data_IF_962575489667
#
_entry.id   IF_962575489667
#
_cell.length_a   1.000
_cell.length_b   1.000
_cell.length_c   1.000
_cell.angle_alpha   90.00
_cell.angle_beta   90.00
_cell.angle_gamma   90.00
#
_symmetry.space_group_name_H-M   'P 1'
#
loop_
_entity.id
_entity.type
_entity.pdbx_description
1 polymer ?
#
# COMPACT_ATOMS: atom_id res chain seq x y z
N UNK A 1 -24.45 2.36 -11.22
CA UNK A 1 -23.57 3.29 -10.60
C UNK A 1 -23.22 3.64 -12.03
N UNK A 2 -22.54 5.29 -12.06
CA UNK A 2 -21.87 5.65 -13.29
C UNK A 2 -20.64 5.40 -12.73
N UNK A 3 -19.80 5.78 -13.76
CA UNK A 3 -18.61 5.80 -14.39
C UNK A 3 -17.52 6.63 -12.89
N UNK A 4 -18.15 8.27 -12.89
CA UNK A 4 -17.51 8.85 -12.20
C UNK A 4 -18.21 8.70 -10.69
N UNK A 5 -19.38 8.28 -10.43
CA UNK A 5 -19.60 8.22 -9.06
C UNK A 5 -18.78 6.87 -8.39
N UNK A 6 -18.65 5.95 -8.80
CA UNK A 6 -17.55 4.75 -8.51
C UNK A 6 -16.27 5.03 -8.27
N UNK A 7 -15.68 5.74 -8.99
CA UNK A 7 -14.75 6.78 -9.04
C UNK A 7 -14.38 7.69 -7.91
N UNK A 8 -15.06 8.37 -7.36
CA UNK A 8 -15.35 9.00 -5.83
C UNK A 8 -15.77 8.02 -5.09
N UNK A 9 -16.38 7.36 -5.18
CA UNK A 9 -16.22 6.22 -3.86
C UNK A 9 -14.80 5.14 -3.40
N UNK A 10 -14.13 5.11 -4.80
CA UNK A 10 -12.98 4.27 -4.64
C UNK A 10 -12.21 5.33 -3.69
N UNK A 11 -11.90 6.71 -3.88
CA UNK A 11 -11.07 7.77 -3.94
C UNK A 11 -11.34 7.73 -1.99
N UNK A 12 -12.74 8.13 -1.92
CA UNK A 12 -12.93 7.99 -0.21
C UNK A 12 -12.54 7.31 0.52
N UNK A 13 -12.66 5.97 -0.03
CA UNK A 13 -12.00 4.53 0.24
C UNK A 13 -10.93 4.34 0.87
N UNK A 14 -10.10 5.10 0.01
CA UNK A 14 -8.36 5.24 -0.08
C UNK A 14 -7.96 6.24 0.82
N UNK A 15 -8.68 7.21 0.79
CA UNK A 15 -8.26 8.58 1.59
C UNK A 15 -8.62 8.42 3.28
N UNK A 16 -10.19 7.28 3.17
CA UNK A 16 -10.07 6.97 5.10
C UNK A 16 -9.55 5.93 5.33
N UNK A 17 -8.98 4.76 4.37
CA UNK A 17 -7.87 3.72 5.12
C UNK A 17 -6.95 4.56 5.67
N UNK A 18 -6.46 5.57 4.48
CA UNK A 18 -4.93 6.02 4.77
C UNK A 18 -5.05 6.62 6.20
N UNK A 19 -6.22 7.73 6.27
CA UNK A 19 -6.58 8.07 8.01
C UNK A 19 -6.56 7.26 8.57
N UNK A 20 -7.45 6.18 8.55
CA UNK A 20 -7.10 4.96 10.06
C UNK A 20 -5.65 4.42 10.13
N UNK A 21 -5.32 3.97 8.76
CA UNK A 21 -3.57 3.46 8.99
C UNK A 21 -2.58 4.43 10.06
N UNK A 22 -2.73 5.88 9.48
CA UNK A 22 -1.86 6.90 9.73
C UNK A 22 -2.29 6.67 11.67
N UNK A 23 -3.84 7.34 11.82
CA UNK A 23 -4.62 7.68 13.19
C UNK A 23 -4.69 6.07 14.29
N UNK A 24 -4.23 4.80 13.77
CA UNK A 24 -4.16 3.33 14.36
C UNK A 24 -3.05 3.95 15.72
N UNK A 25 -1.96 4.16 15.31
CA UNK A 25 -1.14 3.90 16.06
C UNK A 25 -1.16 5.15 17.53
N UNK A 26 -1.73 5.98 16.73
CA UNK A 26 -1.63 7.59 17.71
C UNK A 26 -2.81 7.18 18.69
N UNK A 27 -4.24 6.39 18.28
CA UNK A 27 -5.14 6.11 19.01
C UNK A 27 -4.62 4.85 19.83
N UNK A 28 -3.68 4.31 19.96
CA UNK A 28 -3.28 2.76 20.78
C UNK A 28 -3.96 1.62 19.88
N UNK A 29 -4.61 2.16 18.74
CA UNK A 29 -5.89 0.78 17.99
C UNK A 29 -5.25 -0.53 17.74
N UNK A 30 -4.08 -0.37 17.33
CA UNK A 30 -2.99 -1.43 17.06
C UNK A 30 -1.15 -0.82 16.60
N UNK A 31 -0.66 -0.94 17.83
CA UNK A 31 0.99 -0.55 17.52
C UNK A 31 1.95 -1.61 18.60
N UNK A 32 2.89 -2.21 18.16
CA UNK A 32 3.68 -2.75 18.87
C UNK A 32 4.90 -1.69 19.56
N UNK A 33 5.29 -1.70 20.90
CA UNK A 33 6.37 -1.18 21.54
C UNK A 33 7.52 -1.79 21.89
N UNK A 34 8.16 -1.17 21.06
CA UNK A 34 9.80 -2.14 21.48
C UNK A 34 10.59 -1.51 22.59
N UNK A 35 10.07 -0.59 23.24
CA UNK A 35 10.38 0.10 24.42
C UNK A 35 10.25 -0.36 25.43
N UNK A 36 8.81 -1.03 25.88
CA UNK A 36 7.93 -2.20 26.60
C UNK A 36 7.81 -3.47 26.18
N UNK A 37 8.17 -3.76 25.02
CA UNK A 37 8.09 -4.95 24.49
C UNK A 37 6.61 -5.87 24.57
N UNK A 38 5.82 -5.04 24.44
CA UNK A 38 4.53 -6.18 23.91
C UNK A 38 3.40 -5.17 23.34
N UNK A 39 2.11 -5.54 22.53
CA UNK A 39 1.38 -5.04 21.18
C UNK A 39 0.60 -4.11 22.35
N UNK A 40 -0.05 -2.98 21.58
CA UNK A 40 -1.35 -2.69 22.42
C UNK A 40 -2.80 -2.92 21.10
N UNK A 41 -3.62 -3.69 22.00
CA UNK A 41 -4.79 -3.65 20.64
C UNK A 41 -5.54 -3.04 21.68
N UNK A 42 -6.68 -1.75 20.65
CA UNK A 42 -7.80 -1.23 21.54
C UNK A 42 -7.24 -0.86 22.97
N UNK A 43 -6.21 -0.02 22.49
CA UNK A 43 -6.06 0.62 23.98
C UNK A 43 -5.38 -0.21 25.09
N UNK A 44 -5.35 -1.08 25.08
CA UNK A 44 -5.12 -2.29 26.38
C UNK A 44 -3.78 -3.23 25.45
N UNK A 45 -3.08 -3.32 26.82
CA UNK A 45 -1.66 -4.01 26.43
C UNK A 45 -2.28 -5.60 26.53
N UNK A 46 -1.75 -5.77 25.12
CA UNK A 46 -1.93 -7.30 24.64
C UNK A 46 -0.42 -8.63 25.07
N UNK A 47 -0.67 -8.73 26.16
CA UNK A 47 0.31 -10.17 26.81
C UNK A 47 0.02 -11.19 25.98
N UNK A 48 1.13 -11.77 25.50
CA UNK A 48 1.61 -13.18 24.84
C UNK A 48 1.77 -14.47 26.64
N UNK A 49 1.83 -13.79 27.51
CA UNK A 49 1.99 -14.40 28.44
C UNK A 49 3.79 -14.88 28.59
N UNK A 50 4.42 -14.80 27.63
CA UNK A 50 5.77 -15.24 27.84
C UNK A 50 6.89 -14.64 29.16
N UNK A 51 6.37 -13.55 29.20
CA UNK A 51 7.46 -12.78 30.63
C UNK A 51 7.04 -13.88 31.69
N UNK A 52 5.21 -14.03 31.65
CA UNK A 52 5.54 -14.42 33.46
C UNK A 52 5.65 -15.99 33.51
N UNK A 53 5.52 -16.95 32.21
CA UNK A 53 6.43 -18.00 31.96
C UNK A 53 7.81 -18.19 32.35
N UNK A 54 8.50 -17.40 31.64
CA UNK A 54 9.99 -16.79 31.93
C UNK A 54 9.93 -16.47 33.93
N UNK A 55 9.74 -15.84 34.06
CA UNK A 55 9.37 -15.67 35.53
C UNK A 55 8.86 -16.74 36.12
N UNK A 56 8.55 -17.82 35.78
CA UNK A 56 7.79 -18.84 36.53
C UNK A 56 6.55 -18.62 37.26
N UNK A 57 5.77 -17.60 36.41
CA UNK A 57 4.41 -17.22 37.19
C UNK A 57 3.28 -17.82 36.95
N UNK A 58 3.41 -18.60 35.53
CA UNK A 58 2.42 -19.35 34.89
C UNK A 58 3.05 -20.62 34.30
N UNK A 59 2.28 -21.43 34.21
CA UNK A 59 2.57 -23.12 33.76
C UNK A 59 2.49 -22.91 32.80
N UNK A 60 3.60 -23.61 31.91
CA UNK A 60 3.87 -23.80 30.63
C UNK A 60 2.91 -24.13 29.84
N UNK A 61 1.68 -24.91 29.28
CA UNK A 61 0.29 -25.14 28.91
C UNK A 61 -0.49 -23.84 28.96
N UNK A 62 -0.89 -23.09 29.98
CA UNK A 62 -1.84 -21.89 29.84
C UNK A 62 -0.51 -20.92 28.93
N UNK A 63 0.54 -20.80 28.77
CA UNK A 63 1.54 -19.94 28.46
C UNK A 63 1.07 -20.64 26.69
N UNK A 64 1.13 -21.83 26.66
CA UNK A 64 0.75 -21.98 25.12
C UNK A 64 -0.34 -21.97 24.49
N UNK A 65 -1.65 -21.89 25.87
CA UNK A 65 -2.77 -21.52 25.03
C UNK A 65 -3.05 -20.37 24.61
N UNK A 66 -2.27 -19.49 25.65
CA UNK A 66 -2.32 -17.84 25.41
C UNK A 66 -1.40 -17.79 24.08
N UNK A 67 -0.87 -18.19 23.84
CA UNK A 67 0.38 -18.09 22.55
C UNK A 67 -0.49 -18.27 21.52
N UNK A 68 -1.40 -19.82 21.63
CA UNK A 68 -2.68 -20.19 20.28
C UNK A 68 -3.73 -19.09 19.81
N UNK A 69 -4.16 -18.41 21.34
CA UNK A 69 -5.28 -17.78 21.01
C UNK A 69 -5.05 -16.20 20.80
N UNK A 70 -4.13 -15.56 21.12
CA UNK A 70 -3.54 -14.65 21.25
C UNK A 70 -2.98 -14.29 20.02
N UNK A 71 -1.54 -15.05 18.94
CA UNK A 71 -1.16 -14.67 18.62
C UNK A 71 -1.95 -15.69 17.33
N UNK A 72 -1.45 -16.63 17.05
CA UNK A 72 -2.21 -17.82 15.97
C UNK A 72 -3.18 -17.50 15.53
N UNK A 73 -4.17 -17.33 16.27
CA UNK A 73 -5.87 -17.42 15.94
C UNK A 73 -6.15 -16.21 15.02
N UNK A 74 -5.74 -15.12 15.70
CA UNK A 74 -5.74 -13.38 14.99
C UNK A 74 -5.04 -13.85 13.74
N UNK A 75 -4.03 -13.98 13.76
CA UNK A 75 -3.16 -13.73 12.55
C UNK A 75 -3.54 -15.30 11.58
N UNK A 76 -3.55 -16.41 11.38
CA UNK A 76 -4.77 -17.13 10.52
C UNK A 76 -6.15 -16.76 10.26
N UNK A 77 -7.04 -16.15 11.07
CA UNK A 77 -8.10 -15.38 11.36
C UNK A 77 -8.09 -14.33 10.01
N UNK A 78 -7.36 -13.17 10.11
CA UNK A 78 -6.99 -11.92 9.17
C UNK A 78 -6.07 -12.78 8.04
N UNK A 79 -5.35 -13.31 7.84
CA UNK A 79 -4.91 -14.32 6.92
C UNK A 79 -6.33 -15.09 5.75
N UNK A 80 -7.11 -16.09 6.70
CA UNK A 80 -7.92 -16.37 6.03
C UNK A 80 -9.08 -15.68 5.52
N UNK A 81 -9.35 -14.39 6.13
CA UNK A 81 -10.24 -13.42 5.67
C UNK A 81 -9.87 -12.30 4.38
N UNK A 82 -8.30 -12.12 4.29
CA UNK A 82 -7.69 -11.52 3.51
C UNK A 82 -7.94 -13.04 1.91
N UNK A 83 -8.00 -13.83 2.51
CA UNK A 83 -7.32 -14.90 0.85
C UNK A 83 -8.98 -15.27 0.57
N UNK A 84 -9.75 -15.56 1.64
CA UNK A 84 -11.37 -15.30 1.24
C UNK A 84 -11.70 -14.10 0.73
N UNK A 85 -11.79 -12.99 0.89
CA UNK A 85 -11.84 -11.48 -0.19
C UNK A 85 -11.47 -11.74 -1.43
N UNK A 86 -10.14 -12.11 -1.27
CA UNK A 86 -9.23 -12.12 -2.31
C UNK A 86 -9.84 -13.26 -3.80
N UNK A 87 -10.04 -14.54 -2.96
CA UNK A 87 -10.82 -15.44 -3.90
C UNK A 87 -12.15 -14.99 -4.54
N UNK A 88 -12.54 -14.60 -3.68
CA UNK A 88 -13.73 -13.76 -4.25
C UNK A 88 -13.98 -12.96 -5.00
N UNK A 89 -13.21 -11.53 -4.90
CA UNK A 89 -13.12 -10.34 -5.48
C UNK A 89 -12.14 -10.11 -5.82
N UNK A 90 -10.52 -10.98 -6.11
CA UNK A 90 -9.28 -10.90 -6.41
C UNK A 90 -8.76 -9.88 -5.90
N UNK A 91 -8.06 -8.95 -6.45
CA UNK A 91 -6.75 -7.91 -5.62
C UNK A 91 -7.78 -6.48 -5.03
N UNK A 92 -9.19 -6.34 -4.56
CA UNK A 92 -9.96 -5.58 -4.16
C UNK A 92 -9.52 -4.67 -3.18
N UNK A 93 -8.52 -5.30 -2.31
CA UNK A 93 -7.92 -4.63 -1.17
C UNK A 93 -6.79 -3.69 -1.62
N UNK A 94 -5.66 -3.85 -2.53
CA UNK A 94 -4.66 -3.61 -2.97
C UNK A 94 -5.27 -1.95 -4.30
N UNK A 95 -6.68 -2.71 -4.95
CA UNK A 95 -7.43 -1.25 -5.62
C UNK A 95 -7.85 -0.64 -5.03
N UNK A 96 -8.30 -0.48 -3.94
CA UNK A 96 -9.30 0.20 -3.16
C UNK A 96 -9.16 0.68 -2.08
N UNK A 97 -7.86 -0.18 -1.16
CA UNK A 97 -7.84 0.11 0.23
C UNK A 97 -6.37 0.21 0.67
N UNK A 98 -5.93 -0.61 0.02
CA UNK A 98 -4.10 0.13 -0.21
C UNK A 98 -3.41 1.30 -0.32
N UNK A 99 -2.75 1.87 1.00
CA UNK A 99 -2.53 3.33 1.10
C UNK A 99 -1.11 3.27 0.01
N UNK A 100 -0.07 2.30 0.47
CA UNK A 100 1.01 2.43 -0.51
C UNK A 100 0.37 2.35 -2.01
N UNK A 101 -0.18 1.50 -2.79
CA UNK A 101 -0.95 1.53 -3.67
C UNK A 101 -1.51 2.89 -4.53
N UNK A 102 -1.99 3.59 -3.17
CA UNK A 102 -2.79 4.52 -3.94
C UNK A 102 -1.36 6.06 -3.95
N UNK A 103 -0.60 5.81 -3.13
CA UNK A 103 0.76 6.48 -3.43
C UNK A 103 1.48 6.31 -4.61
N UNK A 104 1.76 5.42 -4.81
CA UNK A 104 2.56 4.80 -6.34
C UNK A 104 1.87 5.41 -7.21
N UNK A 105 -0.20 4.96 -6.96
CA UNK A 105 -0.23 5.56 -8.48
C UNK A 105 -0.50 7.17 -8.82
N UNK A 106 -0.88 7.72 -7.64
CA UNK A 106 -0.45 9.32 -7.68
C UNK A 106 1.05 9.91 -7.97
N UNK A 107 2.00 9.15 -8.01
CA UNK A 107 3.35 9.50 -8.36
C UNK A 107 3.36 9.07 -9.71
N UNK A 108 3.16 7.77 -10.27
CA UNK A 108 3.30 7.57 -11.67
C UNK A 108 2.44 8.63 -12.71
N UNK A 109 0.59 9.14 -11.92
CA UNK A 109 0.12 9.92 -12.85
C UNK A 109 0.72 11.67 -12.75
N UNK A 110 1.30 11.81 -11.79
CA UNK A 110 2.23 12.79 -12.00
C UNK A 110 3.65 12.71 -13.02
N UNK A 111 4.51 11.81 -12.64
CA UNK A 111 5.50 11.33 -13.66
C UNK A 111 4.49 11.20 -14.74
N UNK A 112 3.75 11.07 -15.12
CA UNK A 112 2.84 10.75 -16.93
C UNK A 112 2.78 12.17 -16.99
N UNK A 113 2.52 13.40 -16.13
CA UNK A 113 1.93 14.72 -16.52
C UNK A 113 3.68 15.20 -16.94
N UNK A 114 4.85 14.68 -16.64
CA UNK A 114 5.89 15.31 -16.60
C UNK A 114 6.72 15.20 -17.66
N UNK A 115 6.42 14.04 -18.21
CA UNK A 115 7.17 12.98 -19.06
C UNK A 115 6.57 12.58 -20.65
N UNK A 116 5.15 12.31 -20.07
CA UNK A 116 4.43 11.74 -20.94
C UNK A 116 4.45 10.13 -20.83
N UNK A 117 5.27 9.77 -19.59
CA UNK A 117 5.76 7.97 -19.56
C UNK A 117 5.75 7.90 -18.53
N UNK A 118 5.08 6.18 -17.79
CA UNK A 118 4.13 6.04 -16.40
C UNK A 118 5.73 5.48 -15.90
N UNK A 119 6.76 5.35 -16.15
CA UNK A 119 7.64 4.92 -15.87
C UNK A 119 8.87 5.59 -16.57
N UNK A 120 10.04 5.40 -15.21
CA UNK A 120 11.21 6.35 -16.65
C UNK A 120 11.94 4.76 -17.24
N UNK A 121 11.21 3.76 -17.12
CA UNK A 121 12.26 2.53 -17.95
C UNK A 121 11.18 2.19 -19.14
N UNK A 122 9.89 3.02 -19.18
CA UNK A 122 9.65 3.08 -20.74
C UNK A 122 9.98 3.98 -21.41
N UNK A 123 10.41 2.67 -23.01
CA UNK A 123 10.87 2.87 -24.36
C UNK A 123 9.94 4.06 -24.79
N UNK A 124 8.38 3.96 -24.78
CA UNK A 124 7.37 4.59 -25.70
C UNK A 124 6.50 5.65 -24.78
N UNK A 125 6.11 7.08 -24.92
CA UNK A 125 5.27 7.80 -24.31
C UNK A 125 4.05 7.33 -24.46
N UNK A 126 3.18 7.58 -23.69
CA UNK A 126 1.76 7.24 -24.17
C UNK A 126 1.07 8.39 -24.67
N UNK A 127 -0.26 7.87 -25.09
CA UNK A 127 -0.61 8.56 -26.15
C UNK A 127 -1.11 10.13 -25.54
N UNK A 128 -0.84 11.72 -26.10
CA UNK A 128 -1.33 12.61 -25.66
C UNK A 128 -2.59 13.03 -25.07
N UNK A 129 -3.34 12.06 -25.18
CA UNK A 129 -5.10 11.92 -24.93
C UNK A 129 -5.32 10.44 -23.97
N UNK A 130 -5.99 11.38 -23.01
CA UNK A 130 -7.20 10.35 -21.56
C UNK A 130 -7.95 10.04 -22.70
N UNK A 131 -8.32 8.60 -22.16
CA UNK A 131 -9.38 8.12 -22.24
C UNK A 131 -10.63 8.59 -22.63
N UNK A 132 -10.86 9.35 -21.87
CA UNK A 132 -11.99 10.40 -22.43
C UNK A 132 -11.78 11.54 -23.24
N UNK A 133 -10.85 11.83 -24.07
CA UNK A 133 -10.47 12.52 -24.99
C UNK A 133 -9.81 13.64 -24.46
N UNK A 134 -10.05 14.14 -23.33
CA UNK A 134 -8.89 15.11 -22.75
C UNK A 134 -8.00 15.06 -23.65
N UNK A 135 -7.30 16.50 -23.22
CA UNK A 135 -5.56 16.17 -23.39
C UNK A 135 -4.83 16.23 -22.06
N UNK A 136 -3.79 15.50 -22.45
CA UNK A 136 -3.04 14.88 -20.74
C UNK A 136 -2.00 16.20 -21.18
N UNK A 137 -2.17 17.29 -19.53
CA UNK A 137 -0.76 18.05 -19.71
C UNK A 137 0.33 17.44 -19.42
N UNK A 138 1.37 17.88 -20.67
CA UNK A 138 2.71 17.46 -20.58
C UNK A 138 3.84 18.48 -20.31
N UNK A 139 3.97 18.86 -19.15
CA UNK A 139 5.17 19.75 -18.80
C UNK A 139 6.01 19.00 -18.27
N UNK A 140 7.52 19.61 -18.66
CA UNK A 140 8.90 19.04 -17.66
C UNK A 140 8.85 20.04 -16.28
N UNK A 141 8.19 20.54 -16.37
CA UNK A 141 8.08 21.43 -14.55
C UNK A 141 7.44 20.62 -13.71
N UNK A 142 6.26 19.84 -13.68
CA UNK A 142 6.01 18.51 -12.80
C UNK A 142 6.92 17.98 -12.42
N UNK A 143 8.15 17.52 -12.42
CA UNK A 143 9.40 16.96 -11.76
C UNK A 143 9.39 17.99 -10.82
N UNK A 144 9.16 19.33 -11.01
CA UNK A 144 9.45 19.69 -9.24
C UNK A 144 8.49 20.05 -8.28
N UNK A 145 7.57 18.34 -8.51
CA UNK A 145 6.35 18.31 -7.96
C UNK A 145 6.36 17.06 -7.59
N UNK A 146 7.12 16.05 -8.56
CA UNK A 146 6.98 14.33 -8.54
C UNK A 146 8.13 14.22 -7.67
N UNK A 147 9.43 14.61 -7.89
CA UNK A 147 10.30 14.33 -6.64
C UNK A 147 10.31 14.60 -5.10
N UNK A 148 9.64 16.01 -5.12
CA UNK A 148 9.34 16.25 -3.58
C UNK A 148 8.17 15.52 -2.96
N UNK A 149 7.31 15.56 -4.00
CA UNK A 149 5.95 14.42 -3.40
C UNK A 149 6.38 13.18 -3.19
N UNK A 150 7.17 12.55 -4.55
CA UNK A 150 7.82 10.71 -3.56
C UNK A 150 8.41 11.14 -1.86
N UNK A 151 9.46 12.12 -1.71
CA UNK A 151 10.13 12.31 -0.25
C UNK A 151 9.23 12.45 0.35
N UNK A 152 8.44 13.59 -0.23
CA UNK A 152 7.13 13.87 1.46
C UNK A 152 6.44 12.44 1.31
N UNK A 153 5.58 11.59 0.26
CA UNK A 153 5.26 10.45 1.07
C UNK A 153 5.90 9.31 1.60
N UNK A 154 7.19 9.24 1.23
CA UNK A 154 8.67 7.72 1.43
C UNK A 154 8.56 8.60 3.05
N UNK A 155 8.45 9.53 3.05
CA UNK A 155 9.26 10.38 4.91
C UNK A 155 7.74 10.40 5.38
N UNK A 156 6.62 10.70 4.96
CA UNK A 156 5.41 10.36 6.17
C UNK A 156 5.22 8.72 6.38
N UNK A 157 5.26 7.99 5.13
CA UNK A 157 5.35 6.75 5.71
C UNK A 157 6.39 5.75 6.57
N UNK A 158 7.45 6.54 6.43
CA UNK A 158 8.67 6.18 7.49
C UNK A 158 8.17 6.50 8.97
N UNK A 159 7.53 7.73 8.98
CA UNK A 159 7.36 8.28 9.95
C UNK A 159 5.85 7.54 10.35
N UNK A 160 5.34 7.31 9.97
CA UNK A 160 3.80 6.49 10.44
C UNK A 160 4.19 5.06 10.83
N UNK A 161 5.30 4.40 10.03
CA UNK A 161 5.65 3.23 10.15
C UNK A 161 6.60 2.95 11.40
N UNK A 162 7.26 4.08 11.97
CA UNK A 162 8.36 4.43 13.26
C UNK A 162 6.87 4.57 14.42
N UNK A 163 5.94 4.87 14.10
CA UNK A 163 4.67 5.11 15.34
C UNK A 163 4.33 3.83 15.42
N UNK A 164 4.78 3.15 14.46
CA UNK A 164 3.79 1.73 14.92
C UNK A 164 4.74 0.73 15.82
N UNK A 165 6.08 1.14 16.24
CA UNK A 165 6.96 0.61 16.65
C UNK A 165 7.24 1.42 18.02
N UNK A 166 7.02 2.29 17.73
CA UNK A 166 7.58 3.33 19.05
C UNK A 166 6.37 4.16 19.62
N UNK A 167 6.60 4.44 20.78
CA UNK A 167 5.42 5.72 20.79
C UNK A 167 4.98 6.64 20.06
N UNK A 168 3.97 6.75 19.77
CA UNK A 168 3.77 8.08 18.25
C UNK A 168 3.86 9.83 19.50
N UNK A 169 3.81 10.13 20.51
CA UNK A 169 4.01 11.14 20.78
C UNK A 169 5.68 11.33 20.98
N UNK A 170 6.38 10.33 21.30
CA UNK A 170 8.09 10.20 21.50
C UNK A 170 8.53 10.77 19.90
N UNK A 171 7.95 10.22 19.00
CA UNK A 171 8.08 10.22 17.73
C UNK A 171 8.34 11.51 16.97
N UNK A 172 6.76 12.18 17.06
CA UNK A 172 6.13 13.65 16.64
C UNK A 172 7.12 14.43 17.58
N UNK A 173 6.75 14.31 18.85
CA UNK A 173 7.85 15.70 19.91
C UNK A 173 9.15 15.21 19.75
N UNK A 174 9.76 14.26 19.45
CA UNK A 174 11.13 14.42 19.18
C UNK A 174 11.71 14.61 17.44
N UNK A 175 10.88 14.46 16.48
CA UNK A 175 10.88 15.43 15.58
C UNK A 175 10.82 16.89 15.34
N UNK A 176 9.96 17.38 15.83
CA UNK A 176 9.61 18.97 16.56
C UNK A 176 10.74 19.08 17.07
N UNK A 177 11.57 18.76 18.22
CA UNK A 177 12.20 19.22 18.69
C UNK A 177 14.06 18.59 18.47
N UNK A 178 14.40 17.48 17.01
CA UNK A 178 15.12 17.30 16.90
C UNK A 178 16.04 16.28 17.74
N UNK A 179 14.90 15.72 18.26
CA UNK A 179 16.06 14.77 19.83
C UNK A 179 15.40 13.61 19.70
N UNK A 180 15.26 12.77 18.54
CA UNK A 180 15.05 11.39 18.32
C UNK A 180 16.88 10.74 18.62
N UNK A 181 16.09 9.67 18.68
CA UNK A 181 17.67 8.54 19.06
C UNK A 181 18.31 8.26 17.75
N UNK A 182 19.76 7.98 17.80
CA UNK A 182 20.52 7.74 16.42
C UNK A 182 19.84 6.61 16.01
N UNK A 183 19.21 5.34 16.55
CA UNK A 183 18.44 4.15 16.05
C UNK A 183 17.30 4.61 14.91
N UNK A 184 16.50 5.94 15.36
CA UNK A 184 14.95 6.33 14.70
C UNK A 184 15.72 7.44 13.97
N UNK A 185 16.69 7.39 13.43
CA UNK A 185 16.75 8.79 12.36
C UNK A 185 17.78 7.63 11.64
N UNK A 186 18.60 6.92 11.84
CA UNK A 186 18.95 5.91 11.03
C UNK A 186 17.81 5.41 10.00
N UNK A 187 16.74 4.53 10.75
CA UNK A 187 15.08 4.33 9.95
C UNK A 187 14.68 5.13 9.20
N UNK A 188 14.35 5.85 9.46
CA UNK A 188 13.88 7.06 9.06
C UNK A 188 14.28 7.85 7.78
N UNK A 189 16.13 7.57 7.84
CA UNK A 189 16.70 8.36 6.42
C UNK A 189 16.85 7.05 5.91
N UNK A 190 16.64 5.48 6.28
CA UNK A 190 16.86 4.16 5.42
C UNK A 190 15.63 4.11 4.81
N UNK A 191 14.40 4.23 5.39
CA UNK A 191 13.07 3.86 4.93
C UNK A 191 12.60 5.14 4.26
N UNK A 192 13.00 6.27 4.41
CA UNK A 192 12.71 7.39 3.25
C UNK A 192 13.54 7.14 2.27
N UNK A 193 14.85 7.01 2.21
CA UNK A 193 15.53 6.57 0.78
C UNK A 193 14.53 5.55 0.09
N UNK A 194 14.74 4.36 0.73
CA UNK A 194 14.06 3.66 -0.05
C UNK A 194 13.20 3.22 -0.57
N UNK A 195 11.87 3.99 0.02
CA UNK A 195 11.05 4.00 -0.35
C UNK A 195 10.69 4.99 -1.61
N UNK A 196 11.32 6.65 -1.20
CA UNK A 196 11.89 7.18 -2.57
C UNK A 196 12.28 6.27 -3.69
N UNK A 197 13.11 5.82 -4.12
CA UNK A 197 13.48 4.94 -4.78
C UNK A 197 13.06 4.04 -5.30
N UNK A 198 11.98 3.61 -4.31
CA UNK A 198 10.90 2.70 -4.97
C UNK A 198 9.49 3.30 -5.86
N UNK A 199 9.35 4.54 -5.22
CA UNK A 199 8.63 5.32 -5.54
C UNK A 199 8.32 6.06 -6.97
N UNK A 200 10.20 6.31 -7.29
CA UNK A 200 10.49 6.84 -8.17
C UNK A 200 10.68 5.67 -9.46
N UNK A 201 11.02 4.46 -9.10
CA UNK A 201 11.97 3.59 -10.00
C UNK A 201 11.24 2.31 -10.02
N UNK A 202 10.50 1.96 -9.05
CA UNK A 202 10.37 0.29 -9.18
C UNK A 202 8.70 0.76 -9.26
N UNK A 203 7.80 1.24 -9.30
CA UNK A 203 6.28 1.24 -8.81
C UNK A 203 5.26 0.65 -8.24
N UNK A 204 4.70 -0.42 -8.81
CA UNK A 204 4.29 -1.51 -8.34
C UNK A 204 5.23 -3.32 -8.41
N UNK A 205 6.94 -3.05 -8.29
CA UNK A 205 7.56 -4.29 -8.39
C UNK A 205 7.42 -4.34 -6.99
N UNK A 206 7.80 -3.85 -5.74
CA UNK A 206 7.18 -4.08 -4.61
C UNK A 206 5.90 -4.97 -3.90
N UNK A 207 4.64 -3.96 -5.08
CA UNK A 207 3.67 -5.23 -5.20
C UNK A 207 3.33 -6.06 -5.48
N UNK A 208 4.22 -6.41 -6.66
CA UNK A 208 3.97 -7.41 -7.36
C UNK A 208 5.32 -8.71 -6.22
N UNK A 209 6.16 -8.42 -6.18
CA UNK A 209 7.09 -8.95 -5.88
C UNK A 209 7.38 -9.48 -4.61
N UNK A 210 7.59 -8.33 -3.51
CA UNK A 210 8.01 -8.25 -2.61
C UNK A 210 6.64 -8.26 -1.12
N UNK A 211 5.53 -7.74 -1.59
CA UNK A 211 4.40 -7.67 -0.49
C UNK A 211 3.47 -8.60 -0.44
N UNK A 212 3.68 -9.34 0.45
CA UNK A 212 3.18 -10.67 0.75
C UNK A 212 1.59 -10.68 0.55
N UNK A 213 1.10 -9.35 1.36
CA UNK A 213 -0.86 -9.38 0.93
C UNK A 213 -1.06 -9.56 -0.57
N UNK A 214 -0.36 -8.81 -1.84
CA UNK A 214 -0.57 -8.60 -2.68
C UNK A 214 -0.09 -10.32 -3.74
N UNK A 215 1.11 -10.70 -3.29
CA UNK A 215 1.44 -12.20 -3.31
C UNK A 215 0.17 -13.07 -2.82
N UNK A 216 0.03 -13.47 -1.84
CA UNK A 216 -1.06 -14.29 -1.48
C UNK A 216 -2.67 -13.83 -2.22
N UNK A 217 -2.94 -12.83 -2.29
CA UNK A 217 -4.39 -12.49 -3.28
C UNK A 217 -4.13 -12.71 -4.37
N UNK A 218 -3.26 -12.75 -5.42
CA UNK A 218 -2.40 -13.11 -6.11
C UNK A 218 -2.89 -14.76 -6.90
N UNK A 219 -2.33 -14.93 -6.06
CA UNK A 219 -2.31 -16.79 -5.71
C UNK A 219 -3.58 -16.95 -5.41
N UNK A 220 -4.19 -16.82 -4.06
CA UNK A 220 -5.70 -16.72 -4.11
C UNK A 220 -6.68 -17.17 -5.39
N UNK A 221 -6.70 -15.73 -6.26
CA UNK A 221 -7.45 -14.93 -7.32
C UNK A 221 -6.75 -16.39 -8.75
N UNK A 222 -5.97 -16.67 -8.47
CA UNK A 222 -5.25 -17.39 -9.78
C UNK A 222 -6.10 -18.81 -9.73
N UNK A 223 -6.34 -19.28 -8.25
CA UNK A 223 -6.79 -20.44 -8.06
C UNK A 223 -8.09 -20.60 -7.97
N UNK A 224 -9.18 -19.85 -8.41
CA UNK A 224 -9.97 -19.86 -8.52
C UNK A 224 -10.78 -19.96 -9.85
N UNK A 225 -11.19 -20.80 -10.63
CA UNK A 225 -11.74 -21.22 -11.75
C UNK A 225 -13.00 -20.40 -12.15
N UNK A 226 -13.34 -19.22 -11.22
CA UNK A 226 -14.58 -18.47 -11.77
C UNK A 226 -13.71 -17.20 -11.58
N UNK A 227 -12.70 -16.86 -11.57
CA UNK A 227 -11.80 -15.52 -11.27
C UNK A 227 -12.17 -15.03 -13.03
N UNK A 228 -12.69 -13.95 -12.67
CA UNK A 228 -12.89 -12.97 -14.00
C UNK A 228 -11.26 -12.44 -14.41
N UNK A 229 -10.82 -13.02 -15.51
CA UNK A 229 -9.28 -12.25 -16.12
C UNK A 229 -9.53 -11.73 -17.19
N UNK A 230 -8.85 -10.48 -17.20
CA UNK A 230 -9.12 -9.93 -18.23
C UNK A 230 -7.77 -10.76 -19.24
N UNK A 231 -8.06 -11.42 -20.58
CA UNK A 231 -8.11 -12.17 -21.60
C UNK A 231 -8.01 -11.14 -23.05
N UNK A 232 -7.31 -11.78 -23.57
CA UNK A 232 -7.05 -11.08 -25.04
C UNK A 232 -7.35 -12.46 -25.66
N UNK A 233 -9.21 -12.08 -26.62
CA UNK A 233 -9.98 -13.02 -27.90
C UNK A 233 -8.74 -13.00 -29.28
N UNK A 234 -7.72 -13.53 -29.48
CA UNK A 234 -7.22 -13.11 -30.61
C UNK A 234 -8.29 -13.40 -31.95
N UNK A 235 -9.68 -13.93 -31.77
CA UNK A 235 -10.59 -14.05 -32.77
C UNK A 235 -10.99 -12.31 -33.12
N UNK A 236 -11.52 -11.83 -32.28
CA UNK A 236 -11.76 -10.34 -31.90
C UNK A 236 -11.03 -9.19 -32.40
N UNK A 237 -9.42 -9.61 -32.92
CA UNK A 237 -8.04 -8.79 -33.37
C UNK A 237 -8.52 -7.52 -34.71
N UNK A 238 -10.21 -7.98 -35.47
CA UNK A 238 -10.95 -7.19 -36.31
C UNK A 238 -11.30 -5.88 -35.48
N UNK A 239 -11.80 -6.02 -34.78
CA UNK A 239 -12.16 -5.41 -33.47
C UNK A 239 -11.48 -4.24 -32.87
N UNK A 240 -10.24 -4.74 -32.92
CA UNK A 240 -8.89 -3.70 -32.41
C UNK A 240 -8.55 -2.76 -33.22
N UNK A 241 -8.54 -3.35 -35.13
CA UNK A 241 -8.14 -2.46 -35.77
C UNK A 241 -9.76 -1.34 -36.15
N UNK A 242 -10.93 -1.79 -35.70
CA UNK A 242 -11.80 -0.32 -36.08
C UNK A 242 -12.00 0.57 -34.46
N UNK A 243 -11.09 0.20 -33.72
CA UNK A 243 -11.07 0.97 -32.05
C UNK A 243 -10.34 2.16 -32.20
N UNK A 244 -9.82 2.60 -33.46
CA UNK A 244 -8.96 3.85 -33.63
C UNK A 244 -9.87 4.88 -33.44
N UNK A 245 -9.88 5.32 -32.30
CA UNK A 245 -9.98 6.77 -32.27
C UNK A 245 -9.38 7.88 -33.30
N UNK A 246 -9.47 9.05 -33.48
CA UNK A 246 -8.85 9.73 -34.50
C UNK A 246 -7.16 10.55 -33.99
N UNK A 247 -7.45 9.85 -32.42
CA UNK A 247 -6.07 9.97 -31.30
C UNK A 247 -5.29 8.70 -31.44
N UNK A 248 -5.18 7.43 -31.54
CA UNK A 248 -4.62 6.15 -31.20
C UNK A 248 -5.67 5.12 -30.92
N UNK A 249 -5.56 4.48 -30.06
CA UNK A 249 -5.67 2.56 -29.99
C UNK A 249 -6.24 3.33 -28.65
N UNK A 250 -7.69 3.19 -28.24
CA UNK A 250 -7.95 2.77 -26.81
C UNK A 250 -7.04 1.83 -25.82
N UNK A 251 -6.67 0.79 -26.74
CA UNK A 251 -5.96 0.03 -25.79
C UNK A 251 -4.33 0.26 -24.90
N UNK A 252 -4.23 1.50 -26.57
CA UNK A 252 -2.68 2.44 -25.98
C UNK A 252 -3.10 3.15 -24.29
N UNK A 253 -4.14 3.60 -24.43
CA UNK A 253 -4.49 4.63 -23.73
C UNK A 253 -5.14 3.98 -22.42
N UNK A 254 -5.28 2.88 -22.57
CA UNK A 254 -5.38 1.76 -21.00
C UNK A 254 -4.45 1.14 -20.52
N UNK A 255 -3.91 0.92 -21.32
CA UNK A 255 -2.31 -0.41 -21.05
C UNK A 255 -1.27 0.38 -21.16
#
# INVERSE_FOLDING_TARGET
MSKPALQRYRVYAQIGFFALFTLTPIFDLFRYDLTEKHAYFLTMPWHLGIDDLIAGRVAAGTAAVNLILYLFLPILGAGALIIGVAWKWGRLYCGWLCPHFSVVETINRLMLFATGKHSVWDKKETPPWEPDGTPAPRDKRYWFAVVPAAIAFAFAWAVVGLTYLMPPFHVYSGLLNFSLFRGEVIFLTAATTVLTLEFLFARHLFCRYACAVGLFQSFAWMGNKKAMVVGFERERLTDCASCLNGNGSACDAVC
#
